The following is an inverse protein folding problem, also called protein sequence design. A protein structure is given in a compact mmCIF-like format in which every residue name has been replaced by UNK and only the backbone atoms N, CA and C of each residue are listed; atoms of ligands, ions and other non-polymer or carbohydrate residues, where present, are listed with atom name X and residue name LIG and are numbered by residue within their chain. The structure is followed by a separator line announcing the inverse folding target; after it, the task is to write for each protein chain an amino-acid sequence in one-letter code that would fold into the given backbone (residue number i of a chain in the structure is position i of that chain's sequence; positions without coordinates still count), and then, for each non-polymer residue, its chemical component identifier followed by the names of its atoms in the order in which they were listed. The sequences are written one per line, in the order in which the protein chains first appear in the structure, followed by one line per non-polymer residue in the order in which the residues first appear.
data_IF_056099680683
#
_entry.id   IF_056099680683
#
_cell.length_a   1.000
_cell.length_b   1.000
_cell.length_c   1.000
_cell.angle_alpha   90.00
_cell.angle_beta   90.00
_cell.angle_gamma   90.00
#
_symmetry.space_group_name_H-M   'P 1'
#
loop_
_entity.id
_entity.type
_entity.pdbx_description
1 polymer ?
#
# COMPACT_ATOMS: atom_id res chain seq x y z
N UNK A 1 -71.72 4.95 -31.67
CA UNK A 1 -70.82 4.21 -31.44
C UNK A 1 -69.21 5.06 -31.61
N UNK A 2 -68.62 5.86 -30.76
CA UNK A 2 -67.02 6.40 -30.78
C UNK A 2 -67.16 6.71 -29.30
N UNK A 3 -66.57 5.34 -29.15
CA UNK A 3 -65.26 6.02 -27.75
C UNK A 3 -64.45 6.31 -27.59
N UNK A 4 -64.20 7.53 -27.17
CA UNK A 4 -63.00 8.31 -27.58
C UNK A 4 -61.68 7.65 -26.29
N UNK A 5 -60.97 7.05 -26.64
CA UNK A 5 -60.12 7.07 -26.41
C UNK A 5 -59.44 7.77 -25.06
N UNK A 6 -59.19 7.73 -23.96
CA UNK A 6 -58.57 8.85 -23.24
C UNK A 6 -57.21 8.91 -23.63
N UNK A 7 -56.92 9.43 -24.09
CA UNK A 7 -54.77 9.50 -23.89
C UNK A 7 -54.42 9.78 -22.61
N UNK A 8 -54.02 8.87 -22.20
CA UNK A 8 -52.76 9.04 -20.80
C UNK A 8 -51.72 9.89 -21.47
N UNK A 9 -51.72 10.98 -21.18
CA UNK A 9 -50.86 11.76 -21.74
C UNK A 9 -49.53 11.69 -20.85
N UNK A 10 -48.57 11.45 -21.11
CA UNK A 10 -47.19 11.23 -20.07
C UNK A 10 -47.09 12.52 -19.12
N UNK A 11 -47.25 12.51 -17.91
CA UNK A 11 -47.63 13.54 -16.72
C UNK A 11 -45.96 14.05 -16.80
N UNK A 12 -46.01 15.52 -16.62
CA UNK A 12 -45.09 16.41 -16.54
C UNK A 12 -44.08 15.85 -15.41
N UNK A 13 -45.56 15.02 -13.78
CA UNK A 13 -44.88 14.37 -12.77
C UNK A 13 -43.52 13.31 -13.09
N UNK A 14 -43.65 12.55 -14.14
CA UNK A 14 -43.36 11.52 -14.61
C UNK A 14 -41.71 11.85 -15.40
N UNK A 15 -41.73 12.86 -16.07
CA UNK A 15 -40.32 13.37 -16.54
C UNK A 15 -39.82 14.48 -15.75
N UNK A 16 -39.86 14.79 -14.47
CA UNK A 16 -39.38 15.27 -13.44
C UNK A 16 -38.91 13.66 -12.32
N UNK A 17 -40.00 12.90 -12.08
CA UNK A 17 -39.39 11.71 -11.38
C UNK A 17 -38.39 10.98 -12.70
N UNK A 18 -38.41 10.78 -13.78
CA UNK A 18 -37.06 10.58 -14.22
C UNK A 18 -35.93 11.09 -14.19
N UNK A 19 -36.24 12.39 -14.48
CA UNK A 19 -34.71 13.21 -14.21
C UNK A 19 -34.45 12.95 -12.73
N UNK A 20 -35.39 12.89 -11.90
CA UNK A 20 -34.69 12.88 -10.44
C UNK A 20 -33.99 11.44 -9.79
N UNK A 21 -34.15 10.23 -10.65
CA UNK A 21 -34.38 8.93 -10.78
C UNK A 21 -32.44 9.15 -11.45
N UNK A 22 -32.59 9.93 -12.58
CA UNK A 22 -30.99 10.06 -13.20
C UNK A 22 -30.17 10.71 -12.44
N UNK A 23 -30.48 11.77 -11.76
CA UNK A 23 -29.57 12.38 -11.06
C UNK A 23 -29.58 11.63 -10.44
N UNK A 24 -30.04 11.13 -9.11
CA UNK A 24 -29.53 10.00 -8.27
C UNK A 24 -28.86 8.98 -8.80
N UNK A 25 -29.05 8.44 -9.95
CA UNK A 25 -28.24 7.71 -9.74
C UNK A 25 -26.44 7.98 -10.42
N UNK A 26 -26.72 9.21 -11.49
CA UNK A 26 -25.50 9.52 -11.67
C UNK A 26 -24.50 10.21 -10.55
N UNK A 27 -25.26 10.92 -9.48
CA UNK A 27 -24.74 10.97 -8.21
C UNK A 27 -24.08 9.91 -7.77
N UNK A 28 -24.36 8.85 -7.70
CA UNK A 28 -23.95 7.39 -6.97
C UNK A 28 -22.89 7.23 -7.81
N UNK A 29 -22.95 6.62 -9.20
CA UNK A 29 -21.72 6.78 -10.38
C UNK A 29 -20.57 7.26 -10.13
N UNK A 30 -20.92 9.07 -9.83
CA UNK A 30 -19.41 9.34 -9.33
C UNK A 30 -19.07 9.18 -8.58
N UNK A 31 -19.54 9.03 -7.32
CA UNK A 31 -18.68 8.30 -6.07
C UNK A 31 -18.27 7.43 -6.25
N UNK A 32 -19.01 6.52 -6.95
CA UNK A 32 -18.21 4.83 -7.11
C UNK A 32 -16.81 5.49 -7.92
N UNK A 33 -17.20 6.23 -9.02
CA UNK A 33 -15.76 6.10 -9.64
C UNK A 33 -14.69 6.93 -8.92
N UNK A 34 -15.18 8.17 -8.27
CA UNK A 34 -14.05 9.32 -7.29
C UNK A 34 -13.92 8.19 -6.48
N UNK A 35 -14.45 7.15 -5.59
CA UNK A 35 -13.73 6.08 -4.94
C UNK A 35 -12.66 4.98 -5.33
N UNK A 36 -13.34 4.90 -6.67
CA UNK A 36 -12.07 4.11 -7.38
C UNK A 36 -10.96 4.71 -7.70
N UNK A 37 -10.89 6.01 -8.19
CA UNK A 37 -9.66 6.36 -8.37
C UNK A 37 -8.77 6.56 -6.98
N UNK A 38 -9.94 6.86 -5.94
CA UNK A 38 -8.49 7.15 -4.47
C UNK A 38 -8.24 6.03 -3.86
N UNK A 39 -8.66 4.62 -4.58
CA UNK A 39 -8.66 3.63 -4.07
C UNK A 39 -7.30 3.31 -4.75
N UNK A 40 -7.45 3.00 -5.90
CA UNK A 40 -6.10 2.75 -6.99
C UNK A 40 -4.93 3.73 -6.29
N UNK A 41 -4.81 4.65 -6.41
CA UNK A 41 -3.94 5.69 -5.75
C UNK A 41 -3.04 5.28 -4.36
N UNK A 42 -4.32 4.65 -3.50
CA UNK A 42 -3.74 4.57 -2.55
C UNK A 42 -2.67 2.99 -2.55
N UNK A 43 -3.18 1.87 -3.88
CA UNK A 43 -2.51 1.00 -4.29
C UNK A 43 -1.34 1.38 -4.85
N UNK A 44 -1.43 2.12 -5.69
CA UNK A 44 0.05 2.24 -6.37
C UNK A 44 0.88 3.51 -5.22
N UNK A 45 0.64 3.54 -4.19
CA UNK A 45 1.19 3.93 -3.18
C UNK A 45 2.31 2.93 -2.47
N UNK A 46 1.20 1.77 -2.02
CA UNK A 46 1.78 0.54 -1.30
C UNK A 46 2.51 -0.52 -1.89
N UNK A 47 2.27 -0.10 -3.31
CA UNK A 47 3.30 -0.65 -4.48
C UNK A 47 4.76 -0.38 -4.76
N UNK A 48 4.99 1.22 -4.54
CA UNK A 48 6.52 1.60 -4.60
C UNK A 48 6.46 1.68 -2.99
N UNK A 49 5.80 1.69 -2.55
CA UNK A 49 6.86 1.26 -0.33
C UNK A 49 7.09 0.06 -0.50
N UNK A 50 6.65 -0.71 -1.49
CA UNK A 50 7.02 -2.10 -0.94
C UNK A 50 7.98 -2.99 -1.69
N UNK A 51 8.46 -1.88 -3.24
CA UNK A 51 9.41 -1.79 -3.88
C UNK A 51 10.51 -1.87 -3.20
N UNK A 52 10.45 0.09 -2.64
CA UNK A 52 11.37 0.15 -2.39
C UNK A 52 11.87 -0.74 -0.95
N UNK A 53 11.08 -1.12 -0.06
CA UNK A 53 11.30 -2.09 1.04
C UNK A 53 12.23 -3.11 0.40
N UNK A 54 11.64 -4.40 -0.66
CA UNK A 54 12.23 -5.16 -1.25
C UNK A 54 13.14 -4.66 -1.32
N UNK A 55 13.81 -3.53 -2.13
CA UNK A 55 14.97 -3.18 -3.27
C UNK A 55 16.05 -2.75 -1.81
N UNK A 56 15.76 -2.30 -0.96
CA UNK A 56 16.59 -2.09 0.76
C UNK A 56 16.68 -3.52 1.51
N UNK A 57 15.86 -4.44 1.36
CA UNK A 57 15.85 -5.83 1.96
C UNK A 57 16.87 -6.63 1.07
N UNK A 58 17.22 -6.46 -0.41
CA UNK A 58 17.70 -6.72 -1.23
C UNK A 58 19.32 -6.84 -0.99
N UNK A 59 19.47 -5.29 -0.99
CA UNK A 59 21.14 -4.81 -1.09
C UNK A 59 21.47 -5.09 0.54
N UNK A 60 20.42 -5.04 1.02
CA UNK A 60 21.47 -5.18 2.79
C UNK A 60 21.86 -6.71 2.88
N UNK A 61 23.06 -6.87 3.03
CA UNK A 61 24.20 -7.98 2.46
C UNK A 61 24.69 -8.17 1.84
N UNK A 62 24.24 -7.75 0.49
CA UNK A 62 24.93 -8.18 -0.67
C UNK A 62 26.18 -6.85 -1.30
N UNK A 63 25.26 -5.52 -1.27
CA UNK A 63 25.87 -3.97 -1.21
C UNK A 63 26.63 -3.41 -0.30
N UNK A 64 25.39 -4.02 1.08
CA UNK A 64 25.95 -2.74 1.91
C UNK A 64 26.09 -4.55 3.05
N UNK A 65 27.30 -3.89 3.59
CA UNK A 65 27.67 -4.89 4.89
C UNK A 65 26.52 -5.12 5.61
N UNK A 66 26.61 -6.68 6.56
CA UNK A 66 25.72 -7.26 7.49
C UNK A 66 25.86 -6.87 8.66
N UNK A 67 26.38 -5.23 8.70
CA UNK A 67 26.44 -5.16 10.40
C UNK A 67 25.89 -4.62 11.11
N UNK A 68 25.59 -4.91 12.44
CA UNK A 68 25.13 -4.56 13.69
C UNK A 68 24.56 -3.28 13.44
N UNK A 69 23.18 -2.27 13.35
CA UNK A 69 23.15 -1.21 13.37
C UNK A 69 21.97 -0.66 12.27
N UNK A 70 21.33 0.67 12.64
CA UNK A 70 20.34 1.25 11.89
C UNK A 70 21.00 2.00 10.76
N UNK A 71 19.89 2.06 9.39
CA UNK A 71 20.29 2.79 8.45
C UNK A 71 19.19 3.60 7.97
N UNK A 72 19.17 5.04 7.79
CA UNK A 72 17.75 5.89 7.56
C UNK A 72 18.01 6.71 6.44
N UNK A 73 16.58 6.87 5.73
CA UNK A 73 16.73 7.99 4.55
C UNK A 73 15.48 8.03 4.02
N UNK A 74 15.41 8.60 2.78
CA UNK A 74 14.07 9.26 1.87
C UNK A 74 14.40 8.56 0.88
N UNK A 75 13.17 8.66 0.06
CA UNK A 75 13.21 8.92 -1.33
C UNK A 75 11.86 9.12 -1.63
N UNK A 76 12.40 10.03 -3.43
CA UNK A 76 10.92 10.75 -3.60
C UNK A 76 10.95 11.86 -2.66
N UNK A 77 11.46 12.14 -1.50
CA UNK A 77 10.59 13.41 -0.52
C UNK A 77 9.29 12.78 0.07
N UNK A 78 9.18 11.46 -0.08
CA UNK A 78 7.51 10.96 0.43
C UNK A 78 8.34 10.01 1.36
N UNK A 79 8.99 9.05 0.92
CA UNK A 79 8.87 7.59 1.54
C UNK A 79 10.16 7.61 2.21
N UNK A 80 9.88 7.49 3.51
CA UNK A 80 10.98 7.66 4.41
C UNK A 80 11.34 6.09 5.57
N UNK A 81 12.25 5.41 5.11
CA UNK A 81 12.57 4.31 5.46
C UNK A 81 14.06 4.65 6.35
N UNK A 82 13.48 3.17 6.81
CA UNK A 82 14.60 2.42 8.09
C UNK A 82 15.25 0.90 7.93
N UNK A 83 16.27 1.11 7.87
CA UNK A 83 17.01 -0.51 8.46
C UNK A 83 17.48 -0.99 9.35
N UNK A 84 17.47 -2.22 9.81
CA UNK A 84 17.67 -1.89 11.03
C UNK A 84 18.38 -3.37 11.41
N UNK A 85 19.07 -3.77 11.49
CA UNK A 85 20.21 -5.10 11.61
C UNK A 85 20.25 -5.22 13.33
N UNK A 86 20.31 -5.97 13.51
CA UNK A 86 20.17 -6.96 14.85
C UNK A 86 20.54 -8.63 14.79
N UNK A 87 21.92 -8.76 15.32
CA UNK A 87 22.09 -10.07 16.44
C UNK A 87 21.09 -10.82 16.48
N UNK A 88 21.12 -12.04 16.48
CA UNK A 88 19.93 -12.88 16.93
C UNK A 88 20.47 -13.70 18.23
N UNK A 89 19.93 -13.10 19.68
CA UNK A 89 20.66 -13.76 20.72
C UNK A 89 20.54 -14.92 21.20
N UNK A 90 21.38 -16.43 20.81
CA UNK A 90 21.55 -17.91 21.12
C UNK A 90 21.93 -18.74 20.21
N UNK A 91 21.74 -18.38 18.94
CA UNK A 91 22.51 -19.08 18.23
C UNK A 91 24.03 -19.16 17.71
N UNK A 92 24.83 -18.38 19.15
CA UNK A 92 26.54 -18.32 19.28
C UNK A 92 26.81 -20.01 19.25
N UNK A 93 26.11 -20.80 19.27
CA UNK A 93 26.44 -22.49 20.31
C UNK A 93 26.88 -23.62 19.06
N UNK A 94 26.40 -22.75 17.49
CA UNK A 94 26.30 -24.33 16.56
C UNK A 94 28.30 -24.02 16.01
N UNK A 95 28.98 -24.66 16.79
CA UNK A 95 30.48 -25.45 16.92
C UNK A 95 30.68 -24.79 15.26
N UNK A 96 32.10 -23.49 15.38
CA UNK A 96 32.87 -23.64 14.71
C UNK A 96 33.34 -23.41 13.51
N UNK A 97 32.03 -23.32 12.30
CA UNK A 97 31.99 -22.15 11.55
C UNK A 97 30.66 -22.14 10.98
N UNK A 98 30.16 -21.69 11.95
CA UNK A 98 28.29 -21.15 11.54
C UNK A 98 28.58 -19.77 11.37
N UNK A 99 28.02 -19.20 10.24
CA UNK A 99 27.75 -18.09 10.13
C UNK A 99 27.02 -17.51 10.86
N UNK A 100 27.17 -15.94 10.98
CA UNK A 100 26.22 -15.46 11.96
C UNK A 100 24.62 -15.33 11.77
N UNK A 101 23.76 -15.78 12.56
CA UNK A 101 22.80 -15.24 12.11
C UNK A 101 21.99 -13.59 12.63
N UNK A 102 21.67 -12.99 11.55
CA UNK A 102 21.61 -11.54 11.86
C UNK A 102 20.13 -11.00 11.25
N UNK A 103 18.99 -10.40 12.16
CA UNK A 103 17.76 -10.14 11.60
C UNK A 103 17.84 -9.25 11.08
N UNK A 104 17.17 -8.59 9.92
CA UNK A 104 17.21 -7.29 9.08
C UNK A 104 15.42 -7.40 9.18
N UNK A 105 15.19 -5.96 9.63
CA UNK A 105 14.29 -5.24 9.69
C UNK A 105 14.44 -4.02 9.14
N UNK A 106 12.95 -3.76 7.47
CA UNK A 106 12.94 -2.55 7.15
C UNK A 106 11.88 -2.00 6.82
N UNK A 107 11.62 -1.05 7.56
CA UNK A 107 10.22 0.01 7.56
C UNK A 107 10.37 0.82 6.31
N UNK A 108 9.11 1.48 5.49
CA UNK A 108 9.19 2.31 4.89
C UNK A 108 7.45 2.81 5.34
N UNK A 109 8.07 4.39 5.62
CA UNK A 109 6.32 4.95 5.60
C UNK A 109 6.20 5.82 5.38
N UNK A 110 5.31 6.72 4.56
CA UNK A 110 5.14 7.94 3.85
C UNK A 110 3.66 8.57 3.59
N UNK A 111 2.88 8.41 4.86
CA UNK A 111 1.61 9.07 5.19
C UNK A 111 2.01 8.99 6.92
N UNK A 112 2.41 10.31 7.72
CA UNK A 112 2.72 10.83 8.81
C UNK A 112 1.19 11.36 9.42
N UNK A 113 -0.13 11.17 8.65
CA UNK A 113 -1.28 11.56 9.85
C UNK A 113 -1.99 9.95 9.87
N UNK A 114 -1.95 9.06 8.51
CA UNK A 114 -2.80 7.82 8.50
C UNK A 114 -1.73 6.38 9.10
N UNK A 115 -0.09 6.76 9.44
CA UNK A 115 0.69 6.34 9.84
C UNK A 115 0.88 4.85 8.68
N UNK A 116 0.55 5.14 7.67
CA UNK A 116 0.95 4.02 6.44
C UNK A 116 2.30 3.71 6.42
N UNK A 117 2.42 2.64 6.51
CA UNK A 117 3.67 1.82 6.09
C UNK A 117 3.75 0.06 6.27
N UNK A 118 4.86 0.14 5.17
CA UNK A 118 5.33 -1.56 4.91
C UNK A 118 6.30 -2.00 5.75
N UNK A 119 6.44 -3.29 6.41
CA UNK A 119 7.82 -3.78 7.19
C UNK A 119 7.81 -4.75 6.68
N UNK A 120 8.95 -5.49 6.47
CA UNK A 120 9.72 -6.49 5.85
C UNK A 120 11.14 -6.92 7.01
N UNK A 121 10.22 -8.04 7.00
CA UNK A 121 11.53 -9.27 8.78
C UNK A 121 11.96 -9.84 7.39
N UNK A 122 13.45 -10.13 7.19
CA UNK A 122 14.46 -11.60 7.35
C UNK A 122 15.25 -11.77 8.16
N UNK A 123 15.38 -12.81 8.52
CA UNK A 123 16.88 -13.98 9.08
C UNK A 123 17.92 -13.80 7.68
N UNK A 124 19.04 -13.23 7.76
CA UNK A 124 20.28 -13.09 6.78
C UNK A 124 21.33 -13.97 7.57
N UNK A 125 21.96 -14.60 7.22
CA UNK A 125 23.10 -15.12 7.37
C UNK A 125 24.62 -14.63 6.84
N UNK A 126 25.23 -13.94 7.82
CA UNK A 126 26.39 -13.07 7.82
C UNK A 126 27.78 -14.29 8.12
N UNK A 127 28.59 -13.73 7.12
CA UNK A 127 29.95 -14.65 6.40
C UNK A 127 31.02 -13.84 7.69
N UNK A 128 31.34 -14.44 8.96
CA UNK A 128 32.43 -13.89 9.72
C UNK A 128 33.72 -14.05 8.99
N UNK A 129 34.06 -12.23 8.72
CA UNK A 129 35.13 -12.27 8.08
C UNK A 129 36.68 -12.80 9.45
#
# INVERSE_FOLDING_TARGET
MTTIARNKGFSLLEILVAFSVMAISLGILLNIFSTGVHTAVIAEEYTVATQIAESLMARTGVETPLVVGETSGSEAEKYHWRVSIAEIPGLQQAESSAAALMEVNVIVQWDDQAARRVELHSVKTGTAL
#
